data_IF_932921924741
#
_entry.id   IF_932921924741
#
_cell.length_a   1.000
_cell.length_b   1.000
_cell.length_c   1.000
_cell.angle_alpha   90.00
_cell.angle_beta   90.00
_cell.angle_gamma   90.00
#
_symmetry.space_group_name_H-M   'P 1'
#
loop_
_entity.id
_entity.type
_entity.pdbx_description
1 polymer ?
#
# COMPACT_ATOMS: atom_id res chain seq x y z
N UNK A 1 16.38 8.73 9.75
CA UNK A 1 15.30 8.38 9.90
C UNK A 1 14.19 8.84 8.12
N UNK A 2 13.85 8.22 7.81
CA UNK A 2 13.39 7.72 6.63
C UNK A 2 12.42 7.45 6.73
N UNK A 3 11.47 7.61 7.55
CA UNK A 3 9.49 7.41 7.35
C UNK A 3 9.18 9.10 6.20
N UNK A 4 7.99 8.56 5.65
CA UNK A 4 7.80 9.66 5.15
C UNK A 4 7.13 10.12 5.58
N UNK A 5 7.02 11.41 5.61
CA UNK A 5 7.00 13.02 6.55
C UNK A 5 5.44 12.49 7.11
N UNK A 6 5.21 12.41 8.32
CA UNK A 6 3.80 12.70 8.87
C UNK A 6 2.35 13.43 8.06
N UNK A 7 1.32 12.62 7.54
CA UNK A 7 0.72 13.39 6.84
C UNK A 7 0.87 12.55 5.30
N UNK A 8 1.81 11.67 4.95
CA UNK A 8 2.01 11.03 3.68
C UNK A 8 0.91 9.89 3.74
N UNK A 9 0.30 10.39 2.13
CA UNK A 9 -1.19 9.36 1.88
C UNK A 9 -0.62 7.91 1.41
N UNK A 10 -0.87 7.09 1.92
CA UNK A 10 -1.20 5.84 1.80
C UNK A 10 -1.84 5.44 1.23
N UNK A 11 -1.76 4.13 -0.08
CA UNK A 11 -2.56 3.40 -0.66
C UNK A 11 -2.95 1.81 0.18
N UNK A 12 -3.55 1.55 1.04
CA UNK A 12 -3.56 -0.31 1.45
C UNK A 12 -4.57 -0.76 0.52
N UNK A 13 -4.10 -2.13 -0.10
CA UNK A 13 -4.73 -2.82 -0.91
C UNK A 13 -4.55 -4.63 -0.39
N UNK A 14 -5.55 -4.58 0.51
CA UNK A 14 -6.21 -6.31 0.89
C UNK A 14 -6.98 -6.22 0.83
N UNK A 15 -7.38 -7.57 0.50
CA UNK A 15 -8.90 -8.34 0.25
C UNK A 15 -9.63 -8.75 1.82
N UNK A 16 -8.88 -8.92 2.56
CA UNK A 16 -8.92 -9.23 3.99
C UNK A 16 -9.56 -7.95 4.78
N UNK A 17 -10.81 -7.99 5.45
CA UNK A 17 -11.23 -6.65 6.25
C UNK A 17 -10.35 -6.50 7.49
N UNK A 18 -10.91 -7.50 7.96
CA UNK A 18 -9.86 -7.21 9.31
C UNK A 18 -8.58 -7.08 8.77
N UNK A 19 -7.14 -7.60 7.95
CA UNK A 19 -5.84 -7.10 7.96
C UNK A 19 -5.95 -5.73 7.14
N UNK A 20 -7.05 -4.86 6.77
CA UNK A 20 -6.89 -4.15 5.94
C UNK A 20 -7.09 -2.84 6.93
N UNK A 21 -8.15 -3.45 8.16
CA UNK A 21 -8.56 -2.42 9.36
C UNK A 21 -7.22 -2.28 10.03
N UNK A 22 -6.28 -3.19 10.58
CA UNK A 22 -5.04 -3.44 11.09
C UNK A 22 -4.32 -2.15 10.55
N UNK A 23 -4.23 -2.55 9.46
CA UNK A 23 -3.11 -1.79 8.29
C UNK A 23 -3.14 -0.40 8.67
N UNK A 24 -4.44 0.16 8.52
CA UNK A 24 -4.85 1.29 8.18
C UNK A 24 -4.66 2.11 9.99
N UNK A 25 -5.35 1.23 10.65
CA UNK A 25 -5.38 1.60 12.05
C UNK A 25 -3.82 1.93 12.45
N UNK A 26 -2.63 1.18 11.95
CA UNK A 26 -1.24 1.45 12.35
C UNK A 26 -0.38 2.08 12.03
N UNK A 27 -1.02 2.32 10.42
CA UNK A 27 -0.44 3.56 9.86
C UNK A 27 -1.10 5.12 10.28
N UNK A 28 -2.69 5.09 10.38
CA UNK A 28 -2.90 6.22 10.75
C UNK A 28 -2.63 6.80 12.20
N UNK A 29 -1.88 5.69 12.83
CA UNK A 29 -1.30 6.04 14.59
C UNK A 29 0.15 6.64 14.24
N UNK A 30 1.02 6.41 13.13
CA UNK A 30 1.89 6.63 12.79
C UNK A 30 1.79 8.38 11.98
N UNK A 31 1.05 8.71 11.99
CA UNK A 31 0.51 10.07 11.52
C UNK A 31 0.05 10.06 9.73
N UNK A 32 0.07 9.06 9.43
CA UNK A 32 -0.51 8.92 7.59
C UNK A 32 -2.01 9.17 7.04
N UNK A 33 -1.70 9.33 6.49
CA UNK A 33 -3.29 9.58 5.77
C UNK A 33 -3.36 8.52 4.76
N UNK A 34 -4.28 7.59 4.95
CA UNK A 34 -4.98 6.26 4.70
C UNK A 34 -5.76 5.67 3.78
N UNK A 35 -6.08 5.55 2.43
CA UNK A 35 -6.86 5.26 1.65
C UNK A 35 -6.99 3.61 1.57
N UNK A 36 -8.00 2.79 2.05
CA UNK A 36 -7.82 1.21 1.44
C UNK A 36 -8.50 1.03 0.21
N UNK A 37 -8.38 -0.22 -0.23
CA UNK A 37 -9.15 -1.06 -1.46
C UNK A 37 -8.69 -2.10 -1.30
N UNK A 38 -10.04 -3.10 -1.76
CA UNK A 38 -10.31 -4.29 -1.86
C UNK A 38 -9.54 -5.03 -2.82
N UNK A 39 -9.52 -5.07 -3.71
CA UNK A 39 -8.74 -5.15 -5.12
C UNK A 39 -8.23 -4.65 -6.04
N UNK A 40 -7.38 -4.83 -6.98
CA UNK A 40 -6.42 -4.38 -7.75
C UNK A 40 -7.31 -3.25 -8.56
N UNK A 41 -8.60 -3.53 -9.21
CA UNK A 41 -9.53 -2.40 -10.17
C UNK A 41 -9.67 -1.32 -9.00
N UNK A 42 -9.76 -1.28 -7.55
CA UNK A 42 -10.53 -0.52 -6.78
C UNK A 42 -9.41 0.01 -6.29
N UNK A 43 -8.32 -0.36 -6.28
CA UNK A 43 -6.67 0.30 -5.88
C UNK A 43 -6.54 1.45 -7.50
N UNK A 44 -6.17 1.01 -8.65
CA UNK A 44 -6.36 1.49 -9.52
C UNK A 44 -7.27 2.77 -9.76
N UNK A 45 -8.73 2.81 -9.34
CA UNK A 45 -9.58 3.89 -9.25
C UNK A 45 -8.99 5.07 -8.33
N UNK A 46 -8.71 4.79 -7.31
CA UNK A 46 -8.21 5.60 -6.06
C UNK A 46 -7.03 6.39 -7.04
N UNK A 47 -5.95 5.33 -7.84
CA UNK A 47 -5.13 6.05 -7.90
C UNK A 47 -5.04 7.07 -9.28
N UNK A 48 -6.08 6.50 -9.80
CA UNK A 48 -6.84 7.78 -10.76
C UNK A 48 -7.38 8.80 -10.25
N UNK A 49 -7.74 8.76 -8.90
CA UNK A 49 -8.24 10.27 -8.37
C UNK A 49 -7.05 10.85 -7.68
N UNK A 50 -6.07 10.29 -7.44
CA UNK A 50 -5.33 11.02 -6.61
C UNK A 50 -3.71 10.62 -6.72
N UNK A 51 -2.73 10.70 -6.29
CA UNK A 51 -1.73 10.59 -6.17
C UNK A 51 -1.39 10.40 -4.75
N UNK A 52 -0.14 9.09 -4.02
CA UNK A 52 0.18 8.24 -2.92
C UNK A 52 1.72 8.55 -3.20
N UNK A 53 2.04 8.54 -1.57
CA UNK A 53 3.55 8.42 -1.31
C UNK A 53 3.89 6.87 -1.73
N UNK A 54 3.23 6.10 -1.34
CA UNK A 54 3.10 4.59 -1.33
C UNK A 54 2.01 4.18 -1.16
N UNK A 55 2.17 2.81 -2.02
CA UNK A 55 1.00 2.01 -1.93
C UNK A 55 1.38 0.44 -1.24
N UNK A 56 0.83 -0.13 -0.03
CA UNK A 56 1.09 -1.48 0.28
C UNK A 56 0.10 -2.21 0.25
N UNK A 57 0.07 -3.35 -0.78
CA UNK A 57 -0.81 -4.30 -1.82
C UNK A 57 -0.10 -5.70 -1.02
N UNK A 58 -1.09 -6.48 -0.49
CA UNK A 58 -1.10 -7.95 -0.68
C UNK A 58 -0.76 -8.53 -1.97
N UNK A 59 -0.11 -9.41 -2.30
CA UNK A 59 -0.03 -10.62 -3.15
C UNK A 59 -0.84 -10.74 -3.98
N UNK A 60 -1.83 -11.84 -2.78
CA UNK A 60 -3.03 -11.92 -3.66
C UNK A 60 -4.01 -11.26 -3.67
N UNK A 61 -5.17 -10.93 -4.80
CA UNK A 61 -6.33 -10.12 -4.90
C UNK A 61 -7.12 -11.19 -5.52
N UNK A 62 -8.35 -10.57 -5.49
CA UNK A 62 -9.20 -11.46 -6.04
C UNK A 62 -9.65 -10.98 -7.27
N UNK A 63 -8.74 -10.26 -7.88
CA UNK A 63 -8.92 -9.72 -9.65
C UNK A 63 -7.50 -10.08 -10.50
N UNK A 64 -6.78 -10.20 -9.55
CA UNK A 64 -5.49 -9.98 -9.65
C UNK A 64 -4.15 -10.26 -8.46
N UNK A 65 -2.72 -9.51 -8.77
CA UNK A 65 -2.02 -10.11 -8.01
C UNK A 65 -1.57 -8.41 -7.35
N UNK A 66 -0.72 -8.69 -6.56
CA UNK A 66 -0.18 -7.24 -6.13
C UNK A 66 1.32 -6.59 -7.33
N UNK A 67 1.75 -8.01 -7.98
CA UNK A 67 2.99 -7.45 -8.61
C UNK A 67 2.19 -6.96 -9.82
N UNK A 68 0.92 -7.35 -10.15
CA UNK A 68 0.18 -6.28 -11.14
C UNK A 68 -0.05 -5.51 -10.84
N UNK A 69 -0.17 -4.82 -9.55
CA UNK A 69 -0.46 -3.65 -9.94
C UNK A 69 1.00 -3.03 -9.81
N UNK A 70 1.65 -3.55 -9.11
CA UNK A 70 3.27 -2.78 -9.05
C UNK A 70 3.56 -2.72 -11.14
N UNK A 71 3.26 -3.66 -11.78
CA UNK A 71 4.12 -3.57 -13.21
C UNK A 71 2.98 -2.36 -14.04
N UNK A 72 1.54 -2.41 -13.56
CA UNK A 72 0.56 -1.58 -13.48
C UNK A 72 1.19 -0.09 -13.83
N UNK A 73 1.75 0.28 -12.68
CA UNK A 73 2.05 1.39 -12.11
C UNK A 73 3.21 1.90 -12.90
N UNK A 74 4.27 1.31 -12.88
CA UNK A 74 5.51 1.08 -13.83
C UNK A 74 5.39 1.63 -14.79
N UNK A 75 4.16 0.38 -15.83
CA UNK A 75 4.10 0.99 -16.89
C UNK A 75 3.49 2.13 -17.29
N UNK A 76 2.57 2.90 -16.31
CA UNK A 76 1.80 4.14 -15.94
C UNK A 76 3.17 5.33 -15.94
N UNK A 77 4.29 5.17 -14.94
CA UNK A 77 5.04 6.48 -15.18
C UNK A 77 4.71 6.51 -13.77
N UNK A 78 4.25 5.50 -12.87
CA UNK A 78 4.15 6.31 -11.63
C UNK A 78 4.68 6.22 -10.69
N UNK A 79 5.39 7.43 -9.96
CA UNK A 79 6.28 7.78 -9.19
C UNK A 79 6.01 6.81 -7.82
N UNK A 80 4.78 6.47 -7.37
CA UNK A 80 4.12 5.53 -6.07
C UNK A 80 5.16 4.49 -5.88
N UNK A 81 5.68 4.47 -4.26
CA UNK A 81 6.53 3.42 -3.89
C UNK A 81 5.57 2.47 -4.10
N UNK A 82 5.83 0.69 -4.15
CA UNK A 82 4.96 -0.08 -4.30
C UNK A 82 5.85 -1.32 -2.99
N UNK A 83 4.98 -1.75 -1.92
CA UNK A 83 5.37 -2.82 -0.65
C UNK A 83 4.39 -3.39 -1.16
N UNK A 84 4.89 -4.28 -1.62
CA UNK A 84 4.10 -5.72 -1.86
C UNK A 84 4.63 -6.95 -0.47
N UNK A 85 3.35 -7.42 0.19
CA UNK A 85 3.11 -8.16 1.29
C UNK A 85 2.93 -9.66 0.97
N UNK A 86 3.34 -10.41 1.44
CA UNK A 86 3.15 -11.91 1.50
C UNK A 86 1.78 -12.24 2.61
N UNK A 87 1.44 -13.65 2.08
CA UNK A 87 0.61 -13.87 3.25
C UNK A 87 0.93 -13.72 4.59
N UNK A 88 1.78 -13.89 4.80
CA UNK A 88 2.84 -13.61 6.36
C UNK A 88 3.05 -11.97 6.56
N UNK A 89 2.62 -10.90 6.05
CA UNK A 89 2.59 -9.60 5.98
C UNK A 89 2.37 -9.42 7.45
N UNK A 90 2.39 -8.13 8.02
CA UNK A 90 1.47 -7.79 9.29
C UNK A 90 1.81 -6.07 8.96
N UNK A 91 1.28 -5.83 9.34
CA UNK A 91 1.19 -3.89 9.78
C UNK A 91 2.53 -3.51 10.45
N UNK A 92 2.87 -4.16 10.71
CA UNK A 92 4.17 -3.52 11.83
C UNK A 92 5.33 -3.99 10.83
N UNK A 93 5.29 -5.10 9.71
CA UNK A 93 6.09 -5.07 8.61
C UNK A 93 6.01 -3.74 7.97
N UNK A 94 5.42 -3.45 7.26
CA UNK A 94 4.94 -2.48 6.55
C UNK A 94 5.29 -1.51 7.03
N UNK A 95 5.84 -0.74 8.49
CA UNK A 95 5.96 0.40 8.78
C UNK A 95 7.03 0.21 8.71
N UNK A 96 7.92 -0.87 9.47
CA UNK A 96 9.22 -1.46 9.11
C UNK A 96 10.02 -1.21 8.02
N UNK A 97 9.41 -1.61 7.02
CA UNK A 97 9.87 -1.56 5.93
C UNK A 97 9.27 -0.11 4.79
N UNK A 98 8.70 0.88 5.80
CA UNK A 98 8.88 2.04 5.16
C UNK A 98 9.73 3.26 5.82
N UNK A 99 9.95 2.44 7.51
CA UNK A 99 10.71 3.47 8.35
C UNK A 99 12.37 3.16 7.24
N UNK A 100 12.91 1.86 6.99
CA UNK A 100 13.72 1.34 6.54
C UNK A 100 13.83 2.04 5.26
N UNK A 101 13.08 2.73 3.83
CA UNK A 101 13.10 3.03 3.07
C UNK A 101 13.16 2.05 2.09
N UNK A 102 12.42 0.67 2.09
CA UNK A 102 12.24 -0.45 1.46
C UNK A 102 10.75 0.05 0.80
N UNK A 103 10.97 0.12 -0.52
CA UNK A 103 9.89 0.49 -1.48
C UNK A 103 9.19 -0.85 -2.51
N UNK A 104 9.65 -2.17 -2.10
CA UNK A 104 9.60 -3.31 -2.63
C UNK A 104 9.60 -4.21 -1.72
N UNK A 105 8.73 -5.20 -1.60
CA UNK A 105 9.55 -6.72 -0.77
C UNK A 105 10.25 -7.28 -0.75
#
# INVERSE_FOLDING_TARGET
MTLPTPSSRLLVVDDEPDLRTLYELTLVREGHRVETAACVEDAWQHLQDQAFDAVITDMRLPDGTGLELLQRLERAGRPEKTIVITAYGSADIAVAALKAGAFDY
#
